data_IF_635030169970
#
_entry.id   IF_635030169970
#
_cell.length_a   1.000
_cell.length_b   1.000
_cell.length_c   1.000
_cell.angle_alpha   90.00
_cell.angle_beta   90.00
_cell.angle_gamma   90.00
#
_symmetry.space_group_name_H-M   'P 1'
#
loop_
_entity.id
_entity.type
_entity.pdbx_description
1 polymer ?
#
# COMPACT_ATOMS: atom_id res chain seq x y z
N UNK A 1 48.33 -7.33 7.80
CA UNK A 1 47.00 -6.88 9.15
C UNK A 1 46.39 -6.66 8.11
N UNK A 2 45.27 -7.45 8.27
CA UNK A 2 43.78 -8.25 7.31
C UNK A 2 43.13 -6.88 7.53
N UNK A 3 42.90 -6.77 6.22
CA UNK A 3 42.12 -5.47 5.38
C UNK A 3 40.99 -5.29 6.00
N UNK A 4 40.06 -4.55 7.06
CA UNK A 4 39.10 -4.10 7.33
C UNK A 4 37.91 -3.81 6.89
N UNK A 5 38.11 -3.74 5.56
CA UNK A 5 37.03 -3.61 4.18
C UNK A 5 36.37 -5.07 4.49
N UNK A 6 36.53 -5.70 4.39
CA UNK A 6 35.32 -6.97 4.57
C UNK A 6 33.55 -6.87 5.37
N UNK A 7 33.33 -6.31 6.59
CA UNK A 7 32.59 -6.08 7.44
C UNK A 7 31.42 -5.51 7.19
N UNK A 8 31.56 -4.74 6.04
CA UNK A 8 30.35 -3.85 5.79
C UNK A 8 30.60 -3.97 3.93
N UNK A 9 30.40 -4.91 3.33
CA UNK A 9 29.82 -4.57 1.84
C UNK A 9 28.78 -4.53 1.80
N UNK A 10 28.50 -3.73 0.77
CA UNK A 10 27.26 -3.53 0.42
C UNK A 10 25.85 -4.67 0.29
N UNK A 11 26.46 -5.64 -0.17
CA UNK A 11 25.70 -6.47 -0.41
C UNK A 11 25.49 -7.68 0.93
N UNK A 12 26.33 -7.08 1.75
CA UNK A 12 25.99 -7.49 3.51
C UNK A 12 25.01 -6.93 3.79
N UNK A 13 24.75 -5.60 3.81
CA UNK A 13 24.39 -4.77 4.11
C UNK A 13 22.77 -5.26 3.77
N UNK A 14 22.30 -5.00 2.26
CA UNK A 14 21.10 -6.04 1.63
C UNK A 14 20.68 -7.32 2.20
N UNK A 15 21.48 -7.94 2.67
CA UNK A 15 21.37 -9.32 2.99
C UNK A 15 20.50 -9.11 4.39
N UNK A 16 20.92 -8.17 5.01
CA UNK A 16 20.65 -8.31 6.83
C UNK A 16 19.31 -7.48 6.35
N UNK A 17 19.09 -5.97 5.41
CA UNK A 17 18.34 -5.76 5.47
C UNK A 17 16.83 -6.69 4.77
N UNK A 18 17.16 -7.37 3.74
CA UNK A 18 16.36 -8.26 3.15
C UNK A 18 15.98 -9.21 4.38
N UNK A 19 16.36 -9.69 4.98
CA UNK A 19 16.39 -11.01 6.22
C UNK A 19 15.25 -10.01 7.27
N UNK A 20 15.76 -8.65 7.56
CA UNK A 20 14.61 -7.68 8.64
C UNK A 20 13.41 -7.85 8.20
N UNK A 21 13.35 -7.43 6.91
CA UNK A 21 12.15 -7.23 5.86
C UNK A 21 11.22 -8.55 5.80
N UNK A 22 11.50 -9.53 5.64
CA UNK A 22 11.13 -10.97 5.80
C UNK A 22 10.52 -11.08 6.91
N UNK A 23 11.27 -10.80 8.47
CA UNK A 23 11.13 -11.12 9.77
C UNK A 23 9.84 -10.13 9.83
N UNK A 24 9.70 -9.05 9.26
CA UNK A 24 8.85 -8.06 9.38
C UNK A 24 7.38 -8.39 8.82
N UNK A 25 7.51 -9.08 7.61
CA UNK A 25 6.26 -9.48 7.14
C UNK A 25 5.23 -9.48 7.70
N UNK A 26 5.15 -10.65 8.35
CA UNK A 26 3.78 -11.10 9.19
C UNK A 26 3.24 -9.61 9.93
N UNK A 27 3.72 -9.01 10.95
CA UNK A 27 3.28 -7.85 11.30
C UNK A 27 3.24 -6.27 10.10
N UNK A 28 3.97 -6.49 9.03
CA UNK A 28 3.81 -5.41 8.32
C UNK A 28 2.79 -5.96 7.43
N UNK A 29 2.53 -6.91 7.04
CA UNK A 29 0.74 -7.18 6.62
C UNK A 29 -0.30 -6.93 6.90
N UNK A 30 -0.19 -6.87 8.64
CA UNK A 30 -1.21 -6.16 9.16
C UNK A 30 -1.12 -4.82 9.73
N UNK A 31 0.11 -4.06 9.50
CA UNK A 31 0.99 -2.58 10.08
C UNK A 31 -0.12 -1.53 9.36
N UNK A 32 -1.04 -1.13 10.48
CA UNK A 32 -2.15 0.06 10.81
C UNK A 32 -1.99 1.32 9.52
N UNK A 33 -1.18 1.28 8.81
CA UNK A 33 -1.06 2.36 7.69
C UNK A 33 -1.01 1.72 6.03
N UNK A 34 -1.15 0.42 6.16
CA UNK A 34 -1.47 -0.26 4.61
C UNK A 34 -2.51 -1.11 4.45
N UNK A 35 -2.96 -1.71 4.85
CA UNK A 35 -3.54 -2.87 4.70
C UNK A 35 -5.05 -3.00 5.72
N UNK A 36 -4.87 -2.13 6.77
CA UNK A 36 -6.23 -2.51 8.12
C UNK A 36 -7.17 -1.62 8.10
N UNK A 37 -8.15 -1.92 7.82
CA UNK A 37 -9.29 -1.50 7.45
C UNK A 37 -10.17 -0.68 6.70
N UNK A 38 -9.63 -0.95 5.15
CA UNK A 38 -9.86 -0.48 3.90
C UNK A 38 -11.07 -1.23 3.68
N UNK A 39 -11.82 -2.63 4.21
CA UNK A 39 -13.07 -3.29 4.05
C UNK A 39 -12.89 -3.16 2.43
N UNK A 40 -14.15 -4.53 1.86
CA UNK A 40 -14.11 -4.60 0.56
C UNK A 40 -14.82 -3.09 0.04
N UNK A 41 -14.25 -1.87 -0.65
CA UNK A 41 -14.73 -0.79 -1.15
C UNK A 41 -14.55 -0.63 -2.30
N UNK A 42 -15.22 -0.44 -3.10
CA UNK A 42 -14.98 0.37 -4.63
C UNK A 42 -15.61 1.36 -4.61
N UNK A 43 -14.83 2.48 -5.60
CA UNK A 43 -15.21 3.75 -5.65
C UNK A 43 -14.62 4.17 -7.18
N UNK A 44 -15.00 4.77 -7.90
CA UNK A 44 -14.53 5.52 -9.33
C UNK A 44 -14.41 6.58 -8.83
N UNK A 45 -13.34 6.96 -9.80
CA UNK A 45 -12.81 8.56 -9.90
C UNK A 45 -12.78 8.58 -11.21
N UNK A 46 -13.17 9.81 -11.69
CA UNK A 46 -13.17 10.29 -12.66
C UNK A 46 -13.04 11.75 -13.42
N UNK A 47 -12.72 12.32 -14.11
CA UNK A 47 -12.34 13.57 -14.62
C UNK A 47 -12.86 14.06 -15.56
N UNK A 48 -13.28 15.09 -15.71
CA UNK A 48 -13.88 15.64 -17.31
C UNK A 48 -13.49 16.81 -17.63
N UNK A 49 -12.29 16.04 -18.73
CA UNK A 49 -11.54 17.40 -19.71
C UNK A 49 -12.37 18.11 -20.16
N UNK A 50 -13.82 18.50 -20.58
CA UNK A 50 -14.15 19.18 -21.09
C UNK A 50 -14.96 20.24 -20.35
N UNK A 51 -15.40 19.80 -18.90
CA UNK A 51 -16.35 20.87 -18.06
C UNK A 51 -15.16 20.90 -16.51
N UNK A 52 -13.67 20.00 -16.50
CA UNK A 52 -12.90 20.60 -15.12
C UNK A 52 -13.57 20.10 -14.00
N UNK A 53 -14.88 19.06 -14.21
CA UNK A 53 -15.73 18.50 -13.15
C UNK A 53 -14.30 17.21 -12.64
N UNK A 54 -14.49 17.32 -11.54
CA UNK A 54 -14.09 15.46 -11.07
C UNK A 54 -15.35 14.85 -9.89
N UNK A 55 -15.61 13.64 -10.15
CA UNK A 55 -16.21 12.91 -9.60
C UNK A 55 -15.24 11.78 -9.05
N UNK A 56 -15.78 11.97 -7.45
CA UNK A 56 -15.15 10.87 -6.68
C UNK A 56 -15.85 10.02 -5.82
N UNK A 57 -16.68 9.26 -6.01
CA UNK A 57 -17.90 8.53 -5.33
C UNK A 57 -17.36 6.94 -5.15
N UNK A 58 -17.81 6.51 -3.83
CA UNK A 58 -18.10 5.52 -3.62
C UNK A 58 -19.08 4.55 -4.01
N UNK A 59 -19.70 3.52 -4.07
CA UNK A 59 -20.64 2.86 -4.78
C UNK A 59 -20.80 1.46 -4.29
N UNK A 60 -19.43 1.18 -3.41
CA UNK A 60 -20.07 -0.55 -2.86
C UNK A 60 -19.05 -0.35 -1.32
N UNK A 61 -19.40 -0.48 -0.46
CA UNK A 61 -18.69 -1.26 0.82
C UNK A 61 -19.36 -2.23 1.28
N UNK A 62 -18.32 -3.38 1.50
CA UNK A 62 -18.63 -4.95 2.18
C UNK A 62 -19.74 -5.87 1.83
N UNK A 63 -19.89 -5.84 0.41
CA UNK A 63 -21.16 -6.60 0.08
C UNK A 63 -22.19 -5.46 -0.46
N UNK A 64 -22.37 -4.36 -0.01
CA UNK A 64 -23.72 -3.87 -0.17
C UNK A 64 -23.27 -2.39 -1.26
N UNK A 65 -24.62 -2.21 -1.78
CA UNK A 65 -24.49 -1.63 -2.82
C UNK A 65 -25.04 0.07 -2.74
N UNK A 66 -24.49 0.83 -2.61
CA UNK A 66 -24.89 2.49 -2.22
C UNK A 66 -25.49 3.00 -3.43
N UNK A 67 -27.28 2.85 -3.33
CA UNK A 67 -27.65 3.47 -4.53
C UNK A 67 -27.73 5.07 -4.55
N UNK A 68 -27.23 5.46 -3.46
CA UNK A 68 -27.01 7.09 -3.47
C UNK A 68 -26.24 7.63 -4.57
N UNK A 69 -25.11 6.72 -4.83
CA UNK A 69 -23.68 7.17 -5.55
C UNK A 69 -24.08 7.10 -6.89
N UNK A 70 -25.56 6.53 -7.30
CA UNK A 70 -26.18 6.91 -8.94
C UNK A 70 -26.74 7.74 -9.39
N UNK A 71 -27.23 8.86 -8.13
CA UNK A 71 -28.21 10.18 -8.45
C UNK A 71 -27.33 11.69 -8.95
#
# INVERSE_FOLDING_TARGET
>A
MADQSGLVSRRSLLRVFAAACVTAAPVSANAFGLLRGAGDIRQIRMHNGRTGETLNTVYWIEGEYIPEALR
#
